data_IF_791586556145
#
_entry.id   IF_791586556145
#
_cell.length_a   1.000
_cell.length_b   1.000
_cell.length_c   1.000
_cell.angle_alpha   90.00
_cell.angle_beta   90.00
_cell.angle_gamma   90.00
#
_symmetry.space_group_name_H-M   'P 1'
#
loop_
_entity.id
_entity.type
_entity.pdbx_description
1 polymer ?
#
# COMPACT_ATOMS: atom_id res chain seq x y z
N UNK A 1 -31.00 -4.38 8.59
CA UNK A 1 -30.32 -3.55 9.84
C UNK A 1 -30.26 -2.60 10.11
N UNK A 2 -30.62 -2.17 11.60
CA UNK A 2 -30.98 -0.87 11.75
C UNK A 2 -29.14 -0.32 12.13
N UNK A 3 -28.66 0.55 11.24
CA UNK A 3 -27.03 1.26 11.75
C UNK A 3 -26.80 1.24 12.98
N UNK A 4 -28.12 2.09 13.58
CA UNK A 4 -28.07 2.68 15.29
C UNK A 4 -27.83 1.63 16.12
N UNK A 5 -27.13 1.46 17.16
CA UNK A 5 -27.08 0.50 18.52
C UNK A 5 -27.87 0.84 19.46
N UNK A 6 -29.25 1.06 19.32
CA UNK A 6 -30.21 0.75 20.03
C UNK A 6 -31.46 -0.39 19.99
N UNK A 7 -32.08 -0.46 21.09
CA UNK A 7 -32.26 -1.49 21.44
C UNK A 7 -34.26 -1.58 20.35
N UNK A 8 -34.34 -2.11 19.06
CA UNK A 8 -35.23 -2.24 18.53
C UNK A 8 -36.21 -3.64 19.26
N UNK A 9 -37.75 -3.32 18.12
CA UNK A 9 -38.44 -4.05 18.75
C UNK A 9 -38.18 -5.76 17.97
N UNK A 10 -38.56 -6.60 18.81
CA UNK A 10 -38.19 -8.05 18.41
C UNK A 10 -38.55 -8.68 17.01
N UNK A 11 -39.50 -7.95 16.36
CA UNK A 11 -40.52 -8.39 15.37
C UNK A 11 -39.99 -7.27 13.85
N UNK A 12 -38.75 -6.75 14.34
CA UNK A 12 -38.71 -5.17 13.42
C UNK A 12 -38.12 -6.06 12.14
N UNK A 13 -39.04 -6.20 10.77
CA UNK A 13 -38.51 -6.34 9.24
C UNK A 13 -39.00 -5.51 8.37
N UNK A 14 -38.29 -5.09 8.05
CA UNK A 14 -38.11 -4.19 6.95
C UNK A 14 -39.87 -4.39 5.98
N UNK A 15 -39.62 -5.54 5.53
CA UNK A 15 -40.66 -6.45 4.75
C UNK A 15 -42.41 -5.66 4.89
N UNK A 16 -42.48 -5.81 6.36
CA UNK A 16 -43.54 -5.82 6.74
C UNK A 16 -43.93 -4.36 6.74
N UNK A 17 -43.09 -3.64 7.19
CA UNK A 17 -43.45 -1.90 7.03
C UNK A 17 -43.46 -1.49 5.33
N UNK A 18 -42.36 -1.73 4.43
CA UNK A 18 -42.86 -1.72 3.35
C UNK A 18 -44.27 -2.14 2.67
N UNK A 19 -44.50 -3.82 3.28
CA UNK A 19 -45.73 -4.21 2.42
C UNK A 19 -47.13 -3.24 3.41
N UNK A 20 -46.59 -2.80 4.91
CA UNK A 20 -47.70 -1.74 5.16
C UNK A 20 -48.21 -0.22 4.47
N UNK A 21 -46.82 0.02 3.80
CA UNK A 21 -47.09 0.99 3.25
C UNK A 21 -47.51 0.71 1.77
N UNK A 22 -47.20 -0.03 0.78
CA UNK A 22 -47.64 -0.48 -0.26
C UNK A 22 -49.62 -0.54 0.04
N UNK A 23 -50.11 -1.38 0.94
CA UNK A 23 -51.04 -1.47 1.20
C UNK A 23 -51.94 0.06 1.99
N UNK A 24 -51.54 0.78 2.14
CA UNK A 24 -52.11 2.17 2.72
C UNK A 24 -52.01 2.70 1.65
N UNK A 25 -51.19 3.00 0.55
CA UNK A 25 -51.28 3.65 -0.88
C UNK A 25 -52.35 3.14 -1.47
N UNK A 26 -52.27 1.98 -1.72
CA UNK A 26 -53.69 0.75 -2.55
C UNK A 26 -54.92 1.55 -1.96
N UNK A 27 -55.50 1.02 -0.57
CA UNK A 27 -56.47 1.95 -0.12
C UNK A 27 -56.52 3.25 -0.47
N UNK A 28 -55.84 4.52 -0.30
CA UNK A 28 -55.77 5.78 -0.96
C UNK A 28 -56.63 6.11 -2.11
N UNK A 29 -55.98 5.07 -2.98
CA UNK A 29 -56.35 5.19 -4.34
C UNK A 29 -57.45 4.90 -4.90
N UNK A 30 -57.94 3.42 -4.08
CA UNK A 30 -59.52 3.00 -3.91
C UNK A 30 -60.35 3.98 -3.48
N UNK A 31 -60.00 4.72 -2.41
CA UNK A 31 -61.15 5.87 -2.00
C UNK A 31 -61.04 6.58 -3.00
N UNK A 32 -60.11 7.29 -2.84
CA UNK A 32 -60.03 9.00 -3.67
C UNK A 32 -58.82 9.25 -4.53
N UNK A 33 -58.60 8.66 -5.41
CA UNK A 33 -57.74 8.98 -6.66
C UNK A 33 -57.21 10.18 -6.08
N UNK A 34 -57.98 11.05 -6.48
CA UNK A 34 -57.42 12.85 -6.55
C UNK A 34 -56.41 13.13 -5.18
N UNK A 35 -57.48 12.91 -4.00
CA UNK A 35 -56.92 12.78 -2.35
C UNK A 35 -55.64 12.55 -2.39
N UNK A 36 -55.64 11.10 -2.57
CA UNK A 36 -54.47 10.67 -2.56
C UNK A 36 -53.02 10.76 -3.02
N UNK A 37 -53.30 11.62 -4.59
CA UNK A 37 -51.69 12.24 -5.66
C UNK A 37 -51.66 13.99 -4.62
N UNK A 38 -52.80 14.60 -3.95
CA UNK A 38 -52.34 15.76 -3.71
C UNK A 38 -51.73 15.24 -2.09
N UNK A 39 -52.04 14.11 -1.73
CA UNK A 39 -51.12 13.71 -0.21
C UNK A 39 -50.23 13.20 -0.29
N UNK A 40 -50.01 12.45 -1.74
CA UNK A 40 -48.37 12.01 -1.95
C UNK A 40 -47.52 13.24 -2.58
N UNK A 41 -48.28 14.19 -3.05
CA UNK A 41 -47.26 15.47 -3.91
C UNK A 41 -46.81 16.50 -2.63
N UNK A 42 -47.73 16.52 -1.21
CA UNK A 42 -47.47 16.74 0.04
C UNK A 42 -45.92 16.54 0.39
N UNK A 43 -46.23 15.24 0.75
CA UNK A 43 -45.37 14.54 1.38
C UNK A 43 -43.67 14.71 0.85
N UNK A 44 -43.68 14.21 -1.11
CA UNK A 44 -42.66 14.69 -1.26
C UNK A 44 -41.99 15.97 -1.36
N UNK A 45 -43.18 17.31 -0.94
CA UNK A 45 -43.00 18.70 -1.08
C UNK A 45 -42.53 18.43 0.43
N UNK A 46 -42.71 18.27 1.39
CA UNK A 46 -41.88 18.51 2.65
C UNK A 46 -41.03 17.50 2.84
N UNK A 47 -40.82 16.43 2.27
CA UNK A 47 -39.79 15.87 2.21
C UNK A 47 -38.07 16.99 1.30
N UNK A 48 -38.74 17.38 0.20
CA UNK A 48 -37.80 17.92 -0.55
C UNK A 48 -37.13 19.13 0.61
N UNK A 49 -38.37 20.06 0.84
CA UNK A 49 -38.33 21.01 1.81
C UNK A 49 -37.26 20.26 2.87
N UNK A 50 -37.32 19.70 3.92
CA UNK A 50 -36.87 19.01 4.79
C UNK A 50 -35.43 18.82 4.30
N UNK A 51 -34.87 18.27 3.06
CA UNK A 51 -33.67 17.96 1.93
C UNK A 51 -33.00 19.60 1.88
N UNK A 52 -33.81 20.14 1.33
CA UNK A 52 -32.85 21.79 1.50
C UNK A 52 -32.84 22.07 2.80
N UNK A 53 -33.69 22.61 3.92
CA UNK A 53 -33.22 22.98 4.96
C UNK A 53 -32.08 22.14 5.76
N UNK A 54 -30.89 21.93 5.66
CA UNK A 54 -30.26 21.23 6.14
C UNK A 54 -30.39 21.59 7.52
N UNK A 55 -31.51 20.91 8.18
CA UNK A 55 -31.85 20.62 9.44
C UNK A 55 -30.62 20.27 10.21
N UNK A 56 -29.97 20.34 10.64
CA UNK A 56 -28.50 19.92 11.29
C UNK A 56 -29.34 18.83 12.87
N UNK A 57 -30.18 18.15 12.60
CA UNK A 57 -30.86 17.29 13.36
C UNK A 57 -29.22 16.15 14.33
N UNK A 58 -29.04 16.44 15.06
CA UNK A 58 -28.52 16.06 16.25
C UNK A 58 -28.80 14.66 16.18
N UNK A 59 -29.47 13.90 15.42
CA UNK A 59 -29.16 12.65 15.05
C UNK A 59 -28.34 11.65 14.40
N UNK A 60 -27.76 11.12 15.23
CA UNK A 60 -26.39 10.69 14.67
C UNK A 60 -26.24 10.18 12.94
N UNK A 61 -25.35 10.72 12.39
CA UNK A 61 -25.33 10.64 10.50
C UNK A 61 -25.56 8.96 10.33
N UNK A 62 -26.60 9.01 9.41
CA UNK A 62 -26.97 7.38 9.84
C UNK A 62 -26.07 6.84 8.41
N UNK A 63 -25.89 7.82 7.80
CA UNK A 63 -24.56 7.53 6.46
C UNK A 63 -23.37 6.93 7.36
N UNK A 64 -22.77 7.52 8.24
CA UNK A 64 -21.88 6.98 8.90
C UNK A 64 -21.94 5.97 9.65
N UNK A 65 -23.38 5.67 10.27
CA UNK A 65 -23.29 4.21 10.53
C UNK A 65 -23.11 3.01 10.22
N UNK A 66 -24.61 2.86 8.66
CA UNK A 66 -24.30 2.35 7.43
C UNK A 66 -23.04 1.83 7.58
N UNK A 67 -22.46 2.63 6.46
CA UNK A 67 -20.93 2.77 6.41
C UNK A 67 -20.24 2.04 7.19
N UNK A 68 -20.12 2.06 8.83
CA UNK A 68 -19.22 1.50 9.71
C UNK A 68 -19.50 -0.39 9.48
N UNK A 69 -21.18 0.05 9.59
CA UNK A 69 -22.38 -1.71 10.24
C UNK A 69 -21.42 -2.40 8.63
N UNK A 70 -21.46 -1.87 7.33
CA UNK A 70 -20.86 -2.73 6.59
C UNK A 70 -19.36 -2.72 6.25
N UNK A 71 -18.41 -2.24 6.73
CA UNK A 71 -16.94 -2.25 7.34
C UNK A 71 -17.30 -3.62 7.94
N UNK A 72 -17.22 -3.40 9.43
CA UNK A 72 -17.49 -4.31 9.97
C UNK A 72 -17.90 -5.75 9.82
N UNK A 73 -18.92 -5.86 8.55
CA UNK A 73 -19.46 -7.05 8.81
C UNK A 73 -18.59 -7.96 7.15
N UNK A 74 -17.79 -6.56 6.28
CA UNK A 74 -17.02 -7.17 5.10
C UNK A 74 -15.65 -7.60 6.50
N UNK A 75 -15.13 -6.82 7.58
CA UNK A 75 -13.91 -7.23 8.05
C UNK A 75 -14.17 -8.77 8.48
N UNK A 76 -15.26 -9.04 9.29
CA UNK A 76 -15.69 -10.26 10.20
C UNK A 76 -15.69 -11.26 8.73
N UNK A 77 -15.93 -11.26 7.31
CA UNK A 77 -15.78 -12.06 6.56
C UNK A 77 -14.66 -12.14 5.85
N UNK A 78 -13.99 -11.01 5.72
CA UNK A 78 -12.33 -11.02 5.46
C UNK A 78 -11.17 -11.94 5.90
N UNK A 79 -12.16 -12.15 7.83
CA UNK A 79 -11.25 -12.97 9.29
C UNK A 79 -11.46 -14.52 8.86
N UNK A 80 -12.97 -14.35 8.21
CA UNK A 80 -13.31 -15.83 8.49
C UNK A 80 -12.36 -16.67 6.93
N UNK A 81 -12.02 -15.95 5.83
CA UNK A 81 -11.63 -17.04 4.60
C UNK A 81 -10.34 -16.71 4.79
N UNK A 82 -10.14 -17.99 3.89
CA UNK A 82 -8.91 -18.78 3.84
C UNK A 82 -8.23 -17.70 2.69
N UNK A 83 -6.67 -17.28 3.27
CA UNK A 83 -5.76 -16.68 2.70
C UNK A 83 -5.73 -17.78 1.25
N UNK A 84 -5.52 -16.78 -0.20
CA UNK A 84 -5.24 -17.43 -1.34
C UNK A 84 -4.30 -16.76 -1.68
N UNK A 85 -2.98 -16.95 -2.12
CA UNK A 85 -2.22 -16.26 -2.72
C UNK A 85 -2.55 -15.43 -3.73
N UNK A 86 -3.35 -15.85 -4.86
CA UNK A 86 -3.79 -14.82 -5.95
C UNK A 86 -4.81 -13.82 -5.73
N UNK A 87 -5.14 -13.86 -3.96
CA UNK A 87 -5.99 -12.58 -3.68
C UNK A 87 -4.92 -11.63 -3.18
N UNK A 88 -3.40 -11.72 -2.95
CA UNK A 88 -3.04 -10.92 -2.45
C UNK A 88 -2.84 -9.44 -2.98
N UNK A 89 -2.81 -8.90 -1.79
CA UNK A 89 -3.32 -7.01 -2.38
C UNK A 89 -2.10 -6.17 -1.18
N UNK A 90 -1.29 -5.49 -1.64
CA UNK A 90 -0.22 -4.53 -1.03
C UNK A 90 -0.76 -3.92 -0.25
N UNK A 91 -0.81 -4.47 1.33
CA UNK A 91 -1.14 -3.65 2.63
C UNK A 91 -0.17 -2.76 2.84
N UNK A 92 0.89 -2.07 2.71
CA UNK A 92 2.04 -0.81 2.92
C UNK A 92 1.60 -0.58 4.38
N UNK A 93 2.51 -0.92 4.98
CA UNK A 93 2.82 0.51 6.22
C UNK A 93 4.27 1.15 5.62
N UNK A 94 4.41 2.33 4.99
CA UNK A 94 5.53 3.10 4.50
C UNK A 94 6.07 3.93 6.38
N UNK A 95 7.20 3.81 6.80
CA UNK A 95 7.60 4.49 7.49
C UNK A 95 8.24 5.76 7.13
N UNK A 96 7.51 6.66 6.51
CA UNK A 96 7.71 8.30 6.07
C UNK A 96 8.79 9.21 6.63
N UNK A 97 9.03 8.89 8.13
CA UNK A 97 9.63 10.14 8.69
C UNK A 97 8.14 11.37 9.10
N UNK A 98 9.28 12.63 9.20
CA UNK A 98 8.07 13.63 8.90
C UNK A 98 8.05 13.67 7.10
N UNK A 99 6.53 13.19 6.64
CA UNK A 99 5.92 12.96 5.64
C UNK A 99 6.73 13.99 4.60
N UNK A 100 6.54 15.14 4.79
CA UNK A 100 7.10 16.42 3.94
C UNK A 100 8.40 16.67 3.74
N UNK A 101 9.36 15.49 4.56
CA UNK A 101 10.54 15.90 4.66
C UNK A 101 10.97 14.07 3.41
N UNK A 102 9.82 13.24 2.92
CA UNK A 102 10.17 12.45 2.11
C UNK A 102 8.90 12.53 1.21
N UNK A 103 8.05 13.33 0.54
CA UNK A 103 7.38 13.21 -0.42
C UNK A 103 7.48 11.75 -0.74
N UNK A 104 8.65 11.98 -2.05
CA UNK A 104 8.93 10.89 -2.98
C UNK A 104 8.35 9.58 -2.46
N UNK A 105 8.35 8.91 -1.30
CA UNK A 105 8.80 7.59 -0.57
C UNK A 105 7.39 7.52 -0.19
N UNK A 106 6.26 8.92 0.31
CA UNK A 106 4.73 8.28 0.33
C UNK A 106 3.98 8.33 -1.50
N UNK A 107 4.68 9.09 -2.01
CA UNK A 107 3.69 9.30 -3.31
C UNK A 107 4.38 8.01 -4.37
N UNK A 108 5.53 7.32 -3.96
CA UNK A 108 5.60 5.83 -4.40
C UNK A 108 4.99 4.38 -3.96
N UNK A 109 5.03 5.52 -2.48
CA UNK A 109 4.13 4.13 -1.42
C UNK A 109 2.92 4.03 -2.40
N UNK A 110 1.93 5.23 -2.68
CA UNK A 110 0.54 5.37 -3.30
C UNK A 110 0.41 4.34 -4.56
N UNK A 111 1.68 4.55 -5.59
CA UNK A 111 1.81 3.98 -6.91
C UNK A 111 2.21 2.66 -7.03
N UNK A 112 2.85 2.15 -5.93
CA UNK A 112 2.84 0.64 -5.32
C UNK A 112 1.72 0.34 -4.97
N UNK A 113 0.20 0.74 -4.24
CA UNK A 113 -0.75 0.50 -3.87
C UNK A 113 -1.68 -0.17 -5.48
N UNK A 114 -1.78 0.94 -6.11
CA UNK A 114 -2.27 0.77 -7.69
C UNK A 114 -3.90 0.72 -7.65
N UNK A 115 -4.25 1.72 -6.21
CA UNK A 115 -5.60 1.85 -6.59
C UNK A 115 -6.63 0.50 -5.76
N UNK A 116 -5.60 -0.77 -5.02
CA UNK A 116 -5.93 -2.00 -4.93
C UNK A 116 -5.81 -2.63 -3.60
N UNK A 117 -4.67 -1.54 -2.83
CA UNK A 117 -4.16 -1.85 -2.13
C UNK A 117 -4.51 -1.20 -0.41
N UNK A 118 -3.90 -0.84 0.61
CA UNK A 118 -4.05 0.00 1.76
C UNK A 118 -2.79 0.70 1.81
N UNK A 119 -3.02 1.87 2.27
CA UNK A 119 -1.39 2.45 2.61
C UNK A 119 -1.70 3.24 3.37
N UNK A 120 -0.76 3.26 4.58
CA UNK A 120 -0.55 3.87 5.84
C UNK A 120 0.50 4.07 6.23
N UNK A 121 0.83 5.60 5.55
CA UNK A 121 1.81 6.37 6.29
C UNK A 121 2.50 6.66 7.99
N UNK A 122 3.51 6.04 8.23
CA UNK A 122 3.85 5.99 9.59
C UNK A 122 4.58 7.05 9.96
N UNK A 123 4.69 7.44 11.24
CA UNK A 123 5.75 8.58 11.53
C UNK A 123 5.71 7.93 13.18
N UNK A 124 7.47 7.85 13.35
CA UNK A 124 7.72 7.69 14.82
C UNK A 124 8.36 9.11 15.35
N UNK A 125 7.40 9.04 16.55
CA UNK A 125 8.33 10.61 17.47
C UNK A 125 8.72 9.84 18.80
N UNK A 126 10.79 10.09 18.70
CA UNK A 126 11.36 9.88 19.46
C UNK A 126 10.93 10.69 21.09
N UNK A 127 10.59 9.66 22.02
CA UNK A 127 10.27 10.48 23.58
C UNK A 127 9.62 10.04 24.29
N UNK A 128 9.27 10.32 25.66
CA UNK A 128 7.96 9.79 26.41
C UNK A 128 6.74 9.89 26.08
N UNK A 129 5.57 9.27 26.23
CA UNK A 129 4.39 9.46 25.78
C UNK A 129 4.26 10.60 26.33
N UNK A 130 3.99 10.48 27.55
CA UNK A 130 3.03 11.47 28.55
C UNK A 130 3.63 12.60 27.92
N UNK A 131 5.04 13.25 27.87
CA UNK A 131 5.14 14.35 27.30
C UNK A 131 4.56 14.50 26.13
N UNK A 132 4.51 13.78 24.85
CA UNK A 132 4.36 14.11 23.77
C UNK A 132 3.24 13.99 23.28
N UNK A 133 2.16 13.64 23.67
CA UNK A 133 0.67 13.40 23.12
C UNK A 133 0.11 14.58 22.89
N UNK A 134 0.18 15.86 22.84
CA UNK A 134 -0.25 16.99 22.38
C UNK A 134 0.72 17.24 20.83
N UNK A 135 1.90 17.17 20.84
CA UNK A 135 2.54 17.02 19.83
C UNK A 135 2.69 16.02 18.92
N UNK A 136 2.11 14.62 19.65
CA UNK A 136 1.59 13.48 18.64
C UNK A 136 0.14 13.66 17.50
N UNK A 137 -0.57 14.56 18.48
CA UNK A 137 -2.02 14.30 18.24
C UNK A 137 -1.64 15.86 16.83
N UNK A 138 -0.75 16.68 16.76
CA UNK A 138 -0.37 17.79 16.19
C UNK A 138 0.13 17.14 14.86
N UNK A 139 1.20 16.11 14.97
CA UNK A 139 1.50 15.53 13.73
C UNK A 139 1.47 14.82 13.21
N UNK A 140 -0.11 13.96 13.85
CA UNK A 140 -1.36 13.18 13.12
C UNK A 140 -2.01 13.98 12.23
N UNK A 141 -2.96 15.47 12.96
CA UNK A 141 -3.41 16.36 11.95
C UNK A 141 -2.73 16.94 10.92
N UNK A 142 -1.48 16.97 10.69
CA UNK A 142 -0.47 17.43 9.74
C UNK A 142 -0.07 16.44 8.65
N UNK A 143 -0.04 15.77 8.99
CA UNK A 143 0.13 14.17 8.13
C UNK A 143 -0.67 13.99 7.33
N UNK A 144 -2.50 14.82 8.52
CA UNK A 144 -3.53 14.33 7.40
C UNK A 144 -3.61 15.37 6.47
N UNK A 145 -3.44 16.34 6.58
CA UNK A 145 -3.45 17.32 6.29
C UNK A 145 -2.69 17.48 4.68
N UNK A 146 -0.83 16.98 5.13
CA UNK A 146 0.07 16.38 3.59
C UNK A 146 -0.67 15.89 2.85
N UNK A 147 -1.68 14.39 3.42
CA UNK A 147 -2.69 13.51 2.61
C UNK A 147 -3.54 13.73 2.02
N UNK A 148 -4.18 14.83 2.00
CA UNK A 148 -5.10 15.54 1.25
C UNK A 148 -4.67 16.12 0.08
N UNK A 149 -3.22 17.38 0.77
CA UNK A 149 -2.77 18.44 -0.22
C UNK A 149 -1.88 17.14 -1.48
N UNK A 150 -1.22 16.35 -0.94
CA UNK A 150 -0.87 15.25 -2.16
C UNK A 150 -1.49 14.38 -2.90
N UNK A 151 -3.31 14.71 -2.81
CA UNK A 151 -3.99 13.42 -3.39
C UNK A 151 -3.83 12.49 -3.06
N UNK A 152 -3.09 11.68 -1.99
CA UNK A 152 -2.66 10.50 -1.52
C UNK A 152 -3.67 9.79 -0.98
N UNK A 153 -4.11 8.37 -1.40
CA UNK A 153 -5.17 7.01 -0.92
C UNK A 153 -4.16 6.73 0.35
N UNK A 154 -4.79 7.50 1.59
CA UNK A 154 -3.69 6.74 2.30
C UNK A 154 -4.15 6.99 4.10
N UNK A 155 -3.91 6.49 5.16
CA UNK A 155 -4.15 6.91 6.27
C UNK A 155 -3.11 6.95 7.28
N UNK A 156 -3.13 7.94 8.31
CA UNK A 156 -1.68 8.57 9.06
C UNK A 156 -1.53 7.50 9.99
N UNK A 157 -0.66 7.25 10.82
CA UNK A 157 -0.78 6.20 11.69
C UNK A 157 0.65 7.16 12.48
N UNK A 158 0.42 8.04 13.59
CA UNK A 158 1.95 8.52 14.28
C UNK A 158 1.53 7.66 15.86
N UNK A 159 2.90 7.36 16.38
CA UNK A 159 3.45 6.59 17.35
C UNK A 159 4.41 7.49 18.47
N UNK A 160 4.53 7.44 19.17
CA UNK A 160 5.27 8.11 20.43
C UNK A 160 6.11 6.63 21.19
N UNK A 161 7.66 6.49 20.74
CA UNK A 161 7.94 5.50 21.58
C UNK A 161 9.87 6.49 22.40
N UNK A 162 10.10 5.25 22.89
CA UNK A 162 11.59 6.03 23.24
C UNK A 162 12.40 6.08 22.21
N UNK A 163 12.84 5.21 21.71
CA UNK A 163 13.34 4.87 20.11
C UNK A 163 12.65 5.26 18.95
N UNK A 164 12.89 4.89 17.83
CA UNK A 164 12.84 4.88 16.49
C UNK A 164 12.64 3.27 16.10
N UNK A 165 13.20 2.72 17.25
CA UNK A 165 13.11 1.22 16.82
C UNK A 165 12.32 0.55 17.45
N UNK A 166 12.13 0.57 18.30
CA UNK A 166 10.95 0.50 19.55
C UNK A 166 9.58 0.90 18.80
N UNK A 167 9.45 2.17 17.87
CA UNK A 167 8.46 2.95 17.69
C UNK A 167 8.08 1.89 16.10
N UNK A 168 8.90 1.40 15.49
CA UNK A 168 8.82 0.90 14.47
C UNK A 168 8.60 -0.84 14.31
N UNK A 169 8.71 -1.19 15.66
CA UNK A 169 8.56 -2.50 16.28
C UNK A 169 6.99 -2.54 16.78
N UNK A 170 6.72 -1.92 17.55
CA UNK A 170 5.28 -1.64 18.10
C UNK A 170 4.76 -1.32 17.09
N UNK A 171 4.76 -0.34 15.78
CA UNK A 171 3.64 -0.09 14.09
C UNK A 171 3.90 -1.47 13.35
N UNK A 172 4.86 -2.01 13.56
CA UNK A 172 4.77 -3.50 12.44
C UNK A 172 4.34 -4.61 13.66
N UNK A 173 4.02 -4.73 14.78
CA UNK A 173 3.07 -6.09 15.37
C UNK A 173 2.01 -5.47 15.80
N UNK A 174 1.59 -4.09 15.83
CA UNK A 174 -0.06 -3.64 16.82
C UNK A 174 -0.81 -2.96 15.19
N UNK A 175 -0.06 -2.30 13.91
CA UNK A 175 -0.65 -2.12 13.06
C UNK A 175 -1.63 -2.54 11.94
N UNK A 176 -3.15 -3.06 12.11
CA UNK A 176 -3.97 -3.32 11.53
C UNK A 176 -5.39 -3.59 12.54
N UNK A 177 -6.27 -4.20 11.95
CA UNK A 177 -7.08 -4.54 11.87
C UNK A 177 -8.09 -6.29 10.91
N UNK A 178 -8.05 -7.19 12.26
CA UNK A 178 -8.64 -8.46 11.86
C UNK A 178 -7.34 -8.99 10.41
N UNK A 179 -7.82 -9.60 9.64
CA UNK A 179 -7.25 -9.72 8.56
C UNK A 179 -6.40 -8.45 7.53
N UNK A 180 -6.45 -7.23 7.93
CA UNK A 180 -5.73 -6.42 6.95
C UNK A 180 -4.90 -6.01 8.16
N UNK A 181 -3.58 -6.40 8.19
CA UNK A 181 -2.45 -6.40 8.65
C UNK A 181 -1.36 -5.84 7.60
N UNK A 182 -0.43 -5.26 7.48
CA UNK A 182 0.33 -5.01 6.44
C UNK A 182 1.05 -6.14 6.03
N UNK A 183 1.25 -6.46 5.06
CA UNK A 183 1.99 -7.32 4.12
C UNK A 183 2.98 -7.26 3.83
N UNK A 184 3.54 -5.81 3.64
CA UNK A 184 4.99 -5.40 3.43
C UNK A 184 4.93 -3.60 4.15
N UNK A 185 6.25 -3.27 4.42
CA UNK A 185 7.02 -2.29 4.99
C UNK A 185 7.54 -1.47 4.52
N UNK A 186 6.96 -0.38 3.52
CA UNK A 186 8.35 0.34 2.93
C UNK A 186 8.72 1.41 3.87
N UNK A 187 10.68 1.68 3.85
CA UNK A 187 11.40 2.45 4.06
C UNK A 187 12.18 2.98 3.22
N UNK A 188 12.65 4.36 3.84
CA UNK A 188 13.94 4.50 3.00
C UNK A 188 15.52 4.03 3.36
N UNK A 189 15.96 4.01 2.28
CA UNK A 189 17.53 2.83 2.08
C UNK A 189 18.27 4.13 3.21
N UNK A 190 19.17 3.91 3.78
CA UNK A 190 19.54 4.08 4.77
C UNK A 190 21.24 4.74 4.19
N UNK A 191 21.58 6.22 3.93
CA UNK A 191 22.78 6.78 3.79
C UNK A 191 23.93 6.44 4.46
N UNK A 192 24.03 6.17 5.95
CA UNK A 192 24.69 6.72 6.74
C UNK A 192 25.02 5.75 7.32
N UNK A 193 26.34 5.46 7.41
CA UNK A 193 27.35 3.89 7.62
C UNK A 193 26.98 3.50 9.38
N UNK A 194 26.99 4.75 9.75
CA UNK A 194 26.75 4.32 11.86
C UNK A 194 25.63 4.34 11.75
N UNK A 195 24.49 4.37 10.97
CA UNK A 195 22.76 3.41 11.30
C UNK A 195 22.77 1.74 10.71
N UNK A 196 23.76 1.42 10.30
CA UNK A 196 23.66 0.14 9.35
C UNK A 196 22.82 -0.90 10.31
N UNK A 197 23.72 -1.26 11.45
CA UNK A 197 23.32 -2.21 12.81
C UNK A 197 21.68 -1.68 12.70
N UNK A 198 21.69 -0.70 13.14
CA UNK A 198 19.95 -0.55 13.45
C UNK A 198 18.84 -0.91 12.35
N UNK A 199 19.59 -0.51 11.33
CA UNK A 199 18.92 -0.92 10.07
C UNK A 199 18.81 -2.55 9.61
N UNK A 200 19.94 -3.00 9.96
CA UNK A 200 19.79 -4.55 10.06
C UNK A 200 19.13 -5.35 10.89
N UNK A 201 19.11 -4.99 12.30
CA UNK A 201 17.96 -5.47 12.93
C UNK A 201 16.24 -5.06 12.55
N UNK A 202 16.51 -3.75 12.30
CA UNK A 202 14.92 -3.51 11.67
C UNK A 202 14.40 -4.66 10.75
N UNK A 203 15.38 -5.11 9.44
CA UNK A 203 15.20 -5.83 8.30
C UNK A 203 14.50 -7.35 9.34
N UNK A 204 15.58 -7.19 9.98
CA UNK A 204 15.70 -8.95 10.76
C UNK A 204 14.04 -8.88 11.13
N UNK A 205 13.66 -8.30 12.27
CA UNK A 205 12.55 -7.82 12.78
C UNK A 205 11.35 -7.92 12.05
N UNK A 206 11.56 -7.29 10.85
CA UNK A 206 10.34 -6.93 9.91
C UNK A 206 9.99 -8.84 9.34
N UNK A 207 11.24 -9.39 8.57
CA UNK A 207 11.25 -10.38 8.87
C UNK A 207 10.81 -11.39 9.68
N UNK A 208 11.19 -11.58 10.87
CA UNK A 208 10.68 -12.06 11.83
C UNK A 208 8.91 -12.15 11.70
N UNK A 209 8.43 -11.09 11.38
CA UNK A 209 7.27 -11.05 11.45
C UNK A 209 6.68 -11.44 10.80
N UNK A 210 7.14 -11.99 9.52
CA UNK A 210 6.48 -12.74 8.35
C UNK A 210 6.04 -11.50 7.36
N UNK A 211 6.36 -10.51 7.31
CA UNK A 211 6.46 -8.99 6.27
C UNK A 211 7.53 -9.14 5.19
N UNK A 212 7.36 -8.64 4.17
CA UNK A 212 8.42 -8.24 2.68
C UNK A 212 8.68 -6.87 3.73
N UNK A 213 9.68 -6.50 2.66
CA UNK A 213 10.50 -5.64 3.27
C UNK A 213 10.47 -5.16 1.49
N UNK A 214 10.24 -3.58 1.53
CA UNK A 214 10.73 -2.30 -0.01
C UNK A 214 11.56 -1.80 1.19
N UNK A 215 12.95 -1.42 0.60
CA UNK A 215 13.96 -0.45 1.08
C UNK A 215 14.22 0.56 -0.37
N UNK A 216 13.35 1.77 -0.01
CA UNK A 216 13.80 2.65 -1.54
C UNK A 216 15.15 3.34 -0.88
N UNK A 217 16.27 3.34 -2.28
CA UNK A 217 17.39 3.98 -1.67
C UNK A 217 16.89 4.90 -3.21
N UNK A 218 17.41 6.27 -3.04
CA UNK A 218 17.51 7.56 -3.95
C UNK A 218 18.79 8.16 -3.68
N UNK A 219 19.20 8.29 -5.02
CA UNK A 219 20.41 8.79 -5.20
C UNK A 219 20.34 9.70 -6.50
N UNK A 220 21.26 10.83 -6.21
CA UNK A 220 21.11 11.95 -7.32
C UNK A 220 20.83 13.28 -7.24
N UNK A 221 21.02 14.11 -8.03
CA UNK A 221 20.76 15.25 -7.62
C UNK A 221 18.97 15.60 -7.90
N UNK A 222 18.71 14.83 -8.52
CA UNK A 222 16.99 14.97 -9.30
C UNK A 222 16.15 14.36 -8.41
N UNK A 223 16.73 13.44 -7.58
CA UNK A 223 16.11 13.18 -6.71
C UNK A 223 15.90 13.62 -4.92
N UNK A 224 17.09 14.18 -4.90
CA UNK A 224 17.26 15.26 -3.90
C UNK A 224 16.89 16.69 -4.09
N UNK A 225 16.62 17.09 -4.88
CA UNK A 225 16.04 18.31 -5.09
C UNK A 225 14.20 18.52 -4.74
N UNK A 226 14.30 18.85 -3.96
CA UNK A 226 13.12 19.47 -2.82
C UNK A 226 11.82 20.20 -3.70
N UNK A 227 12.61 20.89 -5.10
CA UNK A 227 11.82 21.81 -5.75
C UNK A 227 11.18 20.87 -7.12
N UNK A 228 11.57 19.85 -6.99
CA UNK A 228 11.19 18.82 -8.13
C UNK A 228 9.89 18.30 -7.80
N UNK A 229 8.73 18.21 -8.97
CA UNK A 229 7.41 17.46 -8.81
C UNK A 229 7.69 15.98 -8.32
N UNK A 230 7.38 15.64 -7.29
CA UNK A 230 7.28 14.07 -6.35
C UNK A 230 6.80 13.45 -7.40
N UNK A 231 5.81 13.67 -8.47
CA UNK A 231 4.80 12.87 -9.16
C UNK A 231 5.42 12.43 -10.38
N UNK A 232 6.46 13.36 -10.79
CA UNK A 232 7.03 13.26 -12.10
C UNK A 232 7.97 11.31 -11.94
N UNK A 233 7.10 10.51 -12.71
CA UNK A 233 7.92 9.31 -13.44
C UNK A 233 9.41 9.58 -14.27
N UNK A 234 10.47 9.07 -13.90
CA UNK A 234 11.50 9.24 -14.70
C UNK A 234 11.19 8.51 -15.86
N UNK A 235 11.93 8.84 -17.11
CA UNK A 235 12.16 8.02 -18.49
C UNK A 235 13.09 6.62 -18.33
N UNK A 236 12.25 5.90 -18.76
CA UNK A 236 13.67 4.44 -18.82
C UNK A 236 12.54 3.57 -18.64
N UNK A 237 13.21 2.24 -18.21
CA UNK A 237 12.53 0.78 -18.36
C UNK A 237 12.38 0.61 -16.82
N UNK A 238 11.84 -0.01 -16.57
CA UNK A 238 11.40 -0.85 -14.68
C UNK A 238 12.52 -2.37 -15.13
N UNK A 239 13.41 -1.67 -14.08
CA UNK A 239 14.56 -3.10 -14.07
C UNK A 239 14.14 -3.90 -13.55
N UNK A 240 14.07 -5.20 -13.34
CA UNK A 240 13.72 -6.54 -12.46
C UNK A 240 14.75 -7.41 -12.95
N UNK A 241 15.85 -7.45 -11.72
CA UNK A 241 17.00 -8.13 -11.47
C UNK A 241 16.78 -9.57 -10.98
N UNK A 242 16.59 -10.50 -11.72
CA UNK A 242 15.89 -11.60 -11.41
C UNK A 242 17.28 -12.84 -10.93
N UNK A 243 17.63 -13.21 -10.05
CA UNK A 243 18.49 -14.10 -9.04
C UNK A 243 17.69 -15.63 -8.99
N UNK A 244 16.52 -15.28 -8.20
CA UNK A 244 15.34 -16.62 -8.07
C UNK A 244 14.38 -16.35 -7.61
N UNK A 245 13.66 -17.45 -7.33
CA UNK A 245 12.36 -17.21 -7.16
C UNK A 245 11.96 -16.72 -6.21
N UNK A 246 12.29 -16.83 -4.53
CA UNK A 246 12.35 -15.82 -3.42
C UNK A 246 11.61 -15.02 -3.39
N UNK A 247 12.07 -13.92 -3.47
CA UNK A 247 12.46 -12.28 -3.87
C UNK A 247 11.28 -12.02 -5.26
N UNK A 248 11.68 -12.76 -6.59
CA UNK A 248 11.50 -12.80 -7.73
C UNK A 248 9.91 -11.99 -8.25
N UNK A 249 8.63 -13.12 -7.45
CA UNK A 249 7.33 -13.30 -7.80
C UNK A 249 6.96 -11.81 -7.37
N UNK A 250 7.01 -11.24 -6.07
CA UNK A 250 7.22 -9.84 -5.47
C UNK A 250 7.73 -8.82 -5.93
N UNK A 251 9.15 -9.19 -6.70
CA UNK A 251 9.45 -7.73 -7.51
C UNK A 251 9.10 -7.68 -9.04
N UNK A 252 8.45 -8.99 -9.62
CA UNK A 252 7.73 -8.89 -10.45
C UNK A 252 5.97 -8.10 -10.78
N UNK A 253 5.51 -8.92 -9.43
CA UNK A 253 4.07 -7.98 -8.90
C UNK A 253 4.11 -6.39 -9.03
N UNK A 254 5.53 -6.04 -7.95
CA UNK A 254 5.78 -4.68 -7.73
C UNK A 254 5.61 -3.60 -8.72
N UNK A 255 6.53 -4.38 -9.75
CA UNK A 255 6.77 -3.22 -11.35
C UNK A 255 5.51 -3.55 -12.55
N UNK A 256 4.74 -4.73 -12.42
CA UNK A 256 3.52 -4.69 -12.70
C UNK A 256 2.31 -3.80 -11.99
N UNK A 257 2.62 -3.61 -10.59
CA UNK A 257 1.66 -2.65 -10.22
C UNK A 257 1.78 -1.31 -10.31
N UNK A 258 2.73 -1.09 -10.47
CA UNK A 258 3.63 0.50 -10.99
C UNK A 258 3.40 0.98 -12.24
N UNK A 259 3.26 -0.31 -13.20
CA UNK A 259 3.01 0.02 -14.60
C UNK A 259 1.48 0.35 -14.67
N UNK A 260 0.69 -0.29 -13.68
CA UNK A 260 -1.00 -0.28 -13.73
C UNK A 260 -1.31 1.56 -13.73
N UNK A 261 -0.69 2.50 -12.72
CA UNK A 261 -0.56 3.75 -12.77
C UNK A 261 -0.45 4.40 -14.28
N UNK A 262 -1.05 5.43 -14.39
CA UNK A 262 -0.90 6.01 -15.96
C UNK A 262 0.64 6.57 -16.20
N UNK A 263 1.12 6.80 -15.15
CA UNK A 263 2.27 7.86 -14.85
C UNK A 263 3.15 6.54 -15.24
N UNK A 264 3.35 5.53 -14.67
CA UNK A 264 4.34 4.71 -15.12
C UNK A 264 4.20 3.56 -16.29
N UNK A 265 2.84 3.69 -17.05
CA UNK A 265 2.63 2.95 -18.04
C UNK A 265 3.55 3.02 -19.26
N UNK A 266 3.57 3.77 -19.54
CA UNK A 266 4.77 3.46 -20.65
C UNK A 266 6.03 3.15 -20.06
N UNK A 267 6.28 2.80 -19.41
CA UNK A 267 7.83 2.40 -19.04
C UNK A 267 8.01 0.62 -18.94
N UNK A 268 8.49 0.13 -19.82
CA UNK A 268 8.66 -1.11 -20.23
C UNK A 268 9.25 -1.68 -19.14
N UNK A 269 8.89 -3.33 -18.59
CA UNK A 269 9.36 -3.76 -17.48
C UNK A 269 10.36 -4.92 -18.06
N UNK A 270 11.90 -4.83 -17.88
CA UNK A 270 12.65 -5.61 -18.56
C UNK A 270 13.07 -6.37 -16.95
N UNK A 271 12.84 -8.37 -17.48
CA UNK A 271 13.55 -9.04 -16.59
C UNK A 271 15.11 -9.62 -16.79
N UNK A 272 15.83 -8.70 -15.84
CA UNK A 272 17.09 -9.03 -16.32
C UNK A 272 17.78 -10.12 -15.35
N UNK A 273 18.84 -10.73 -15.81
CA UNK A 273 19.77 -11.91 -15.39
C UNK A 273 21.11 -11.65 -15.69
N UNK A 274 21.94 -12.04 -14.93
CA UNK A 274 24.00 -12.45 -15.16
C UNK A 274 23.46 -13.89 -14.94
N UNK A 275 24.44 -14.35 -16.21
CA UNK A 275 25.07 -15.75 -15.74
C UNK A 275 26.74 -15.35 -16.61
N UNK A 276 27.24 -16.68 -15.42
CA UNK A 276 28.13 -16.43 -15.78
C UNK A 276 29.31 -17.36 -17.12
N UNK A 277 27.92 -18.19 -17.79
CA UNK A 277 28.36 -18.64 -18.98
C UNK A 277 27.57 -18.96 -20.12
N UNK A 278 27.55 -18.66 -21.57
CA UNK A 278 26.83 -18.93 -22.83
C UNK A 278 26.11 -19.77 -22.39
N UNK A 279 26.67 -20.81 -22.04
CA UNK A 279 26.02 -22.43 -22.11
C UNK A 279 24.72 -22.55 -21.64
N UNK A 280 24.41 -22.20 -20.83
CA UNK A 280 23.01 -21.69 -20.04
C UNK A 280 22.07 -20.68 -20.60
N UNK A 281 22.47 -20.05 -21.86
CA UNK A 281 21.37 -18.77 -21.90
C UNK A 281 20.33 -18.92 -22.17
N UNK A 282 20.30 -19.77 -23.27
CA UNK A 282 18.85 -20.39 -23.81
C UNK A 282 17.66 -21.05 -22.82
N UNK A 283 18.33 -21.93 -22.29
CA UNK A 283 17.50 -22.12 -20.89
C UNK A 283 17.09 -21.06 -20.12
N UNK A 284 17.92 -20.10 -19.69
CA UNK A 284 17.55 -19.14 -18.59
C UNK A 284 16.74 -18.49 -19.28
N UNK A 285 16.88 -18.19 -20.62
CA UNK A 285 15.72 -17.10 -21.35
C UNK A 285 14.61 -17.98 -21.60
N UNK A 286 14.25 -19.18 -21.77
CA UNK A 286 13.19 -19.99 -21.84
C UNK A 286 12.61 -20.25 -20.63
N UNK A 287 13.16 -20.32 -19.39
CA UNK A 287 12.63 -20.04 -17.98
C UNK A 287 12.22 -18.92 -17.29
N UNK A 288 12.74 -17.94 -17.92
CA UNK A 288 12.18 -16.55 -17.63
C UNK A 288 11.24 -16.06 -18.60
N UNK A 289 10.67 -16.55 -19.79
CA UNK A 289 9.55 -15.84 -21.16
C UNK A 289 8.82 -17.12 -20.37
N UNK A 290 8.81 -18.32 -19.90
CA UNK A 290 7.66 -19.24 -19.09
C UNK A 290 6.92 -18.17 -17.79
N UNK A 291 8.07 -17.75 -16.88
CA UNK A 291 7.18 -17.25 -16.05
C UNK A 291 6.58 -15.57 -16.22
N UNK A 292 7.29 -14.87 -17.37
CA UNK A 292 6.38 -14.06 -17.82
C UNK A 292 5.05 -14.41 -18.43
N UNK A 293 4.68 -15.75 -18.77
CA UNK A 293 3.77 -16.00 -19.59
C UNK A 293 3.08 -16.27 -18.19
N UNK A 294 3.27 -17.11 -17.65
CA UNK A 294 2.54 -18.04 -16.89
C UNK A 294 1.82 -16.72 -15.55
N UNK A 295 2.77 -16.14 -15.51
CA UNK A 295 1.94 -14.41 -14.75
C UNK A 295 1.30 -13.56 -15.14
N UNK A 296 1.37 -13.39 -16.93
CA UNK A 296 0.21 -12.80 -17.34
C UNK A 296 1.12 -11.33 -17.37
N UNK A 297 2.51 -10.82 -17.02
CA UNK A 297 3.17 -9.96 -17.15
C UNK A 297 3.33 -9.55 -18.15
N UNK A 298 3.53 -8.37 -19.23
CA UNK A 298 4.24 -8.27 -20.23
C UNK A 298 5.61 -7.46 -19.64
N UNK A 299 6.52 -8.63 -19.80
CA UNK A 299 7.87 -8.11 -19.24
C UNK A 299 8.91 -8.54 -20.86
N UNK A 300 10.10 -8.00 -21.08
CA UNK A 300 10.97 -8.07 -21.84
C UNK A 300 12.50 -9.33 -20.81
N UNK A 301 12.28 -10.26 -21.10
CA UNK A 301 13.31 -10.92 -21.23
C UNK A 301 14.77 -10.96 -21.58
N UNK A 302 16.01 -10.28 -20.57
CA UNK A 302 17.15 -10.40 -21.19
C UNK A 302 18.41 -11.32 -20.13
N UNK A 303 19.02 -11.69 -21.07
CA UNK A 303 20.22 -12.56 -20.33
C UNK A 303 21.48 -11.94 -20.76
N UNK A 304 22.44 -12.11 -19.69
CA UNK A 304 23.63 -11.11 -19.78
C UNK A 304 24.74 -12.26 -19.44
N UNK A 305 26.45 -12.41 -20.10
CA UNK A 305 27.13 -12.83 -20.09
C UNK A 305 28.17 -12.14 -19.19
N UNK A 306 28.12 -12.09 -17.86
CA UNK A 306 29.22 -11.46 -17.30
C UNK A 306 29.91 -11.88 -15.91
N UNK A 307 31.23 -11.84 -15.61
CA UNK A 307 31.58 -12.27 -14.69
C UNK A 307 31.49 -11.15 -13.24
N UNK A 308 31.49 -10.02 -13.58
CA UNK A 308 31.03 -8.97 -12.69
C UNK A 308 29.84 -8.30 -12.92
N UNK A 309 28.96 -8.98 -11.75
CA UNK A 309 27.83 -8.91 -11.73
C UNK A 309 27.13 -7.38 -11.55
N UNK A 310 28.02 -6.71 -10.60
CA UNK A 310 27.85 -5.20 -9.73
C UNK A 310 27.86 -4.57 -10.66
N UNK A 311 29.35 -4.95 -11.60
CA UNK A 311 29.21 -3.29 -13.02
C UNK A 311 28.54 -3.88 -14.14
N UNK A 312 27.90 -4.90 -14.50
CA UNK A 312 26.99 -5.24 -15.18
C UNK A 312 25.67 -4.86 -15.16
N UNK A 313 24.79 -4.82 -13.88
CA UNK A 313 24.19 -4.11 -13.43
C UNK A 313 23.78 -2.74 -13.44
N UNK A 314 24.80 -1.73 -13.10
CA UNK A 314 24.98 -0.45 -13.06
C UNK A 314 25.20 0.30 -14.43
N UNK A 315 25.64 -0.45 -15.05
CA UNK A 315 26.06 -0.17 -16.37
C UNK A 315 24.61 -0.48 -17.03
N UNK A 316 23.74 -1.94 -17.28
CA UNK A 316 22.91 -1.82 -18.10
C UNK A 316 21.63 -1.09 -17.50
N UNK A 317 21.39 -0.83 -16.03
CA UNK A 317 20.47 -0.22 -15.81
C UNK A 317 20.70 1.52 -15.42
N UNK A 318 21.74 2.00 -16.18
CA UNK A 318 22.20 3.38 -15.61
C UNK A 318 21.12 4.57 -16.05
N UNK A 319 20.45 3.97 -17.10
CA UNK A 319 18.99 4.82 -17.89
C UNK A 319 17.44 4.44 -17.32
N UNK A 320 17.73 3.39 -16.60
CA UNK A 320 16.30 3.38 -16.03
C UNK A 320 15.48 4.14 -15.10
N UNK A 321 14.19 4.17 -15.24
CA UNK A 321 13.30 4.63 -13.98
C UNK A 321 13.47 4.43 -13.07
N UNK A 322 13.80 2.68 -12.94
CA UNK A 322 13.67 2.21 -11.31
C UNK A 322 14.28 1.05 -11.93
N UNK A 323 15.24 0.07 -10.71
CA UNK A 323 15.91 -0.72 -10.63
C UNK A 323 15.92 -1.11 -9.37
N UNK A 324 14.81 -2.86 -9.51
CA UNK A 324 14.63 -3.64 -8.45
C UNK A 324 15.81 -4.71 -8.36
N UNK A 325 15.86 -4.71 -7.20
CA UNK A 325 17.05 -5.72 -6.49
C UNK A 325 16.05 -6.67 -5.35
N UNK A 326 16.52 -7.70 -5.13
CA UNK A 326 15.93 -8.42 -4.29
C UNK A 326 17.24 -9.01 -3.37
N UNK A 327 16.93 -8.84 -1.84
CA UNK A 327 18.11 -9.31 -0.96
C UNK A 327 17.61 -9.84 0.31
N UNK A 328 18.42 -10.93 1.05
CA UNK A 328 18.11 -11.22 1.90
C UNK A 328 18.60 -10.36 3.48
N UNK A 329 18.15 -10.40 4.49
CA UNK A 329 18.37 -10.11 5.39
C UNK A 329 19.39 -10.13 6.19
N UNK A 330 20.32 -9.30 6.97
CA UNK A 330 21.56 -9.48 7.42
C UNK A 330 21.72 -10.66 8.39
N UNK A 331 21.88 -11.02 8.58
CA UNK A 331 23.06 -12.22 9.98
C UNK A 331 23.00 -11.64 10.89
N UNK A 332 22.77 -11.17 12.15
CA UNK A 332 23.66 -11.11 12.79
C UNK A 332 25.05 -10.46 12.90
N UNK A 333 25.64 -9.03 13.31
CA UNK A 333 27.09 -9.03 12.95
C UNK A 333 27.67 -9.05 11.77
N UNK A 334 26.65 -8.69 10.74
CA UNK A 334 27.13 -8.96 9.23
C UNK A 334 26.43 -8.36 8.66
N UNK A 335 25.95 -7.05 9.21
CA UNK A 335 25.40 -5.51 8.57
C UNK A 335 26.04 -4.94 7.91
N UNK A 336 27.30 -4.32 8.46
CA UNK A 336 27.61 -3.86 7.23
C UNK A 336 28.60 -4.68 6.09
N UNK A 337 29.06 -6.03 6.42
CA UNK A 337 29.44 -6.57 4.57
C UNK A 337 27.11 -6.72 4.07
N UNK A 338 26.75 -6.88 4.79
CA UNK A 338 25.41 -7.13 3.90
C UNK A 338 25.26 -5.19 3.29
N UNK A 339 25.47 -4.40 4.46
CA UNK A 339 25.25 -3.01 3.44
C UNK A 339 26.22 -2.69 2.15
N UNK A 340 27.20 -2.92 2.56
CA UNK A 340 28.51 -2.99 1.19
C UNK A 340 28.11 -3.48 0.31
N UNK A 341 27.49 -4.92 0.27
CA UNK A 341 27.20 -5.47 -0.85
C UNK A 341 25.85 -4.68 -1.40
N UNK A 342 25.05 -4.20 -1.02
CA UNK A 342 23.88 -3.41 -1.49
C UNK A 342 24.11 -2.49 -2.10
N UNK A 343 25.23 -1.58 -1.35
CA UNK A 343 25.64 -0.61 -2.21
C UNK A 343 26.73 -0.59 -3.23
N UNK A 344 27.82 -1.62 -3.44
CA UNK A 344 28.11 -2.02 -4.39
C UNK A 344 27.08 -2.16 -5.97
N UNK A 345 25.84 -3.53 -5.37
CA UNK A 345 24.86 -3.36 -6.60
C UNK A 345 24.34 -2.10 -7.43
N UNK A 346 23.87 -1.32 -5.51
CA UNK A 346 23.31 -0.22 -6.21
C UNK A 346 23.98 0.75 -6.97
N UNK A 347 25.13 0.76 -6.71
CA UNK A 347 26.44 1.77 -7.17
C UNK A 347 26.04 3.17 -7.30
N UNK A 348 26.20 4.02 -8.75
CA UNK A 348 25.68 5.02 -9.42
C UNK A 348 24.28 5.39 -9.31
N UNK A 349 23.09 4.35 -9.26
CA UNK A 349 21.89 4.26 -9.94
C UNK A 349 21.23 5.18 -9.14
N UNK A 350 20.34 6.23 -9.86
CA UNK A 350 19.52 7.55 -9.10
C UNK A 350 18.66 6.52 -8.22
N UNK A 351 17.92 5.58 -8.77
CA UNK A 351 16.59 4.83 -8.21
C UNK A 351 16.56 3.47 -7.86
N UNK A 352 17.17 3.06 -6.85
CA UNK A 352 17.11 1.81 -6.41
C UNK A 352 16.12 1.04 -5.16
N UNK A 353 15.06 -0.18 -5.73
CA UNK A 353 13.96 -0.91 -5.00
C UNK A 353 14.72 -2.19 -4.19
N UNK A 354 15.16 -2.25 -3.49
CA UNK A 354 15.49 -3.49 -2.70
C UNK A 354 14.17 -3.53 -2.00
N UNK A 355 14.14 -5.40 -2.52
CA UNK A 355 13.16 -6.19 -2.70
C UNK A 355 13.15 -7.43 -1.26
N UNK A 356 12.73 -7.57 -0.19
CA UNK A 356 12.56 -8.53 0.54
C UNK A 356 11.19 -9.60 0.34
N UNK A 357 11.05 -10.83 -0.03
CA UNK A 357 9.64 -11.80 0.50
C UNK A 357 9.57 -12.52 1.50
N UNK A 358 8.78 -12.11 2.19
CA UNK A 358 8.79 -13.29 3.62
C UNK A 358 7.67 -14.17 2.87
N UNK A 359 7.26 -13.91 1.76
CA UNK A 359 6.04 -15.12 1.38
C UNK A 359 4.61 -14.81 1.09
N UNK A 360 3.92 -15.68 1.06
CA UNK A 360 2.20 -15.37 0.64
C UNK A 360 2.24 -14.56 -0.50
N UNK A 361 2.82 -14.18 -1.21
CA UNK A 361 2.51 -13.96 -2.69
C UNK A 361 3.53 -14.39 -3.56
N UNK A 362 2.86 -15.54 -4.62
CA UNK A 362 3.14 -16.60 -5.97
C UNK A 362 2.33 -16.01 -6.85
N UNK A 363 3.20 -16.05 -7.97
CA UNK A 363 2.86 -16.04 -9.36
C UNK A 363 2.29 -16.98 -9.81
N UNK A 364 3.12 -18.12 -9.59
CA UNK A 364 2.43 -19.60 -10.28
C UNK A 364 1.33 -20.26 -9.18
N UNK A 365 0.04 -20.02 -9.13
CA UNK A 365 -0.36 -20.90 -8.10
C UNK A 365 -2.03 -21.19 -8.78
#
# INVERSE_FOLDING_TARGET
ADPIYRPTFRYYHWSLSLLGAIACVAVMFLIQPVMAAVSIAGVIGIYQLIGYREIQSNWGDLTSGAILQRIRQNLLRLEMERYHPKNWRPIILALSGSAWSRTRLAVFANWLTGRRGILTLAQVIEGETEELLERRAAQQALLRKFIVEQELEAFPAVVVAPSLSEGIEALVQCHGLGALWPNTVLLGWLSDPERVESLGATLRLIAGLKRSVLARRLCGPEELDEDSDPWEVPFGSIDVWWRGMKNGDLMLMLAHLLQQNPAWRTRPIRLLRVIGSEAGREEVLRNMAHIANTSRIQVDPVVIVSEDIAGTIQQTSQYAALVILGFEPPIPGKELVFYEVMERFAGNLPRVLMVYNAGGMLLES
#
